data_IF_584014703050
#
_entry.id   IF_584014703050
#
_cell.length_a   1.000
_cell.length_b   1.000
_cell.length_c   1.000
_cell.angle_alpha   90.00
_cell.angle_beta   90.00
_cell.angle_gamma   90.00
#
_symmetry.space_group_name_H-M   'P 1'
#
loop_
_entity.id
_entity.type
_entity.pdbx_description
1 polymer ?
#
# COMPACT_ATOMS: atom_id res chain seq x y z
N UNK A 1 -46.77 34.11 10.38
CA UNK A 1 -45.54 34.13 10.44
C UNK A 1 -44.98 33.02 11.16
N UNK A 2 -44.10 31.98 10.83
CA UNK A 2 -43.84 30.81 11.14
C UNK A 2 -42.00 31.50 11.50
N UNK A 3 -41.94 31.10 12.93
CA UNK A 3 -40.46 31.56 12.64
C UNK A 3 -39.63 29.98 12.21
N UNK A 4 -38.84 30.12 11.60
CA UNK A 4 -38.23 29.29 11.55
C UNK A 4 -36.90 28.87 11.67
N UNK A 5 -36.67 28.69 13.18
CA UNK A 5 -35.09 28.80 13.48
C UNK A 5 -34.41 27.67 13.03
N UNK A 6 -33.12 28.05 12.57
CA UNK A 6 -31.72 27.11 11.95
C UNK A 6 -32.05 25.70 13.37
N UNK A 7 -32.46 24.65 13.05
CA UNK A 7 -31.46 23.43 13.91
C UNK A 7 -29.95 23.38 13.65
N UNK A 8 -29.10 24.05 14.18
CA UNK A 8 -28.26 23.59 15.02
C UNK A 8 -28.27 22.23 15.02
N UNK A 9 -27.52 21.83 13.78
CA UNK A 9 -26.92 20.67 13.66
C UNK A 9 -25.66 19.88 14.94
N UNK A 10 -26.44 19.46 15.58
CA UNK A 10 -25.38 19.02 16.75
C UNK A 10 -23.94 18.70 15.89
N UNK A 11 -22.81 19.41 16.39
CA UNK A 11 -21.64 19.46 15.69
C UNK A 11 -21.35 18.14 16.34
N UNK A 12 -20.77 16.76 15.95
CA UNK A 12 -20.60 15.58 16.86
C UNK A 12 -19.35 15.77 17.30
N UNK A 13 -19.33 15.81 18.81
CA UNK A 13 -18.03 15.81 19.53
C UNK A 13 -17.53 14.88 18.93
N UNK A 14 -16.41 15.42 18.28
CA UNK A 14 -15.04 14.19 18.28
C UNK A 14 -14.76 13.76 19.66
N UNK A 15 -14.80 12.33 19.45
CA UNK A 15 -14.79 11.77 20.73
C UNK A 15 -13.25 11.53 20.77
N UNK A 16 -12.69 12.42 21.64
CA UNK A 16 -11.50 12.14 22.12
C UNK A 16 -11.18 11.01 22.70
N UNK A 17 -11.55 9.98 22.31
CA UNK A 17 -10.87 8.33 22.83
C UNK A 17 -9.69 8.62 22.52
N UNK A 18 -8.61 8.44 23.33
CA UNK A 18 -7.16 7.61 22.95
C UNK A 18 -7.08 6.75 22.97
N UNK A 19 -5.70 6.19 22.51
CA UNK A 19 -5.47 5.34 22.29
C UNK A 19 -6.21 3.86 23.25
N UNK A 20 -7.15 2.64 22.82
CA UNK A 20 -7.73 1.99 23.70
C UNK A 20 -6.66 1.10 24.36
N UNK A 21 -5.70 0.69 25.05
CA UNK A 21 -4.28 0.01 24.84
C UNK A 21 -4.75 -1.28 25.12
N UNK A 22 -6.09 -1.76 25.42
CA UNK A 22 -6.05 -3.20 25.33
C UNK A 22 -6.11 -3.86 24.00
N UNK A 23 -6.60 -2.87 23.25
CA UNK A 23 -6.84 -3.56 22.03
C UNK A 23 -5.87 -3.31 21.12
N UNK A 24 -4.99 -2.04 20.98
CA UNK A 24 -3.46 -1.81 20.42
C UNK A 24 -2.66 -2.87 21.03
N UNK A 25 -2.74 -4.02 22.11
CA UNK A 25 -1.62 -4.43 23.03
C UNK A 25 -1.99 -6.06 22.52
N UNK A 26 -3.18 -6.38 22.11
CA UNK A 26 -3.93 -7.57 21.66
C UNK A 26 -3.28 -6.98 19.97
N UNK A 27 -3.36 -6.13 19.06
CA UNK A 27 -2.64 -5.88 17.99
C UNK A 27 -1.21 -6.08 17.86
N UNK A 28 -0.46 -6.10 18.86
CA UNK A 28 0.46 -6.46 19.11
C UNK A 28 0.91 -7.73 19.15
N UNK A 29 0.23 -8.19 19.94
CA UNK A 29 -0.08 -9.80 20.80
C UNK A 29 -0.26 -10.27 19.20
N UNK A 30 -1.04 -10.29 18.44
CA UNK A 30 -1.18 -10.46 16.89
C UNK A 30 0.13 -10.57 15.76
N UNK A 31 0.49 -9.20 15.97
CA UNK A 31 1.34 -9.07 15.45
C UNK A 31 2.83 -10.44 15.43
N UNK A 32 3.27 -10.02 16.78
CA UNK A 32 4.14 -10.58 17.38
C UNK A 32 4.00 -12.52 17.60
N UNK A 33 2.77 -12.85 17.51
CA UNK A 33 2.43 -14.43 17.04
C UNK A 33 2.67 -14.47 15.63
N UNK A 34 1.76 -13.95 14.63
CA UNK A 34 2.29 -13.78 13.02
C UNK A 34 3.97 -14.12 12.93
N UNK A 35 4.61 -12.74 13.54
CA UNK A 35 6.25 -12.78 13.18
C UNK A 35 6.30 -14.53 13.80
N UNK A 36 6.40 -14.82 14.68
CA UNK A 36 7.12 -15.97 15.28
C UNK A 36 6.25 -17.04 14.61
N UNK A 37 4.90 -17.02 13.73
CA UNK A 37 4.61 -18.34 13.32
C UNK A 37 5.40 -18.54 11.89
N UNK A 38 5.74 -16.91 11.32
CA UNK A 38 6.12 -17.07 9.96
C UNK A 38 7.82 -17.51 10.06
N UNK A 39 8.24 -17.26 11.43
CA UNK A 39 9.41 -17.87 11.52
C UNK A 39 9.81 -19.17 11.89
N UNK A 40 9.00 -20.27 12.46
CA UNK A 40 8.89 -21.20 13.20
C UNK A 40 9.33 -22.17 12.41
N UNK A 41 8.77 -22.46 11.07
CA UNK A 41 9.34 -23.47 9.96
C UNK A 41 10.50 -23.73 9.94
N UNK A 42 11.66 -22.81 10.28
CA UNK A 42 12.75 -22.30 9.20
C UNK A 42 13.87 -22.90 11.45
N UNK A 43 13.04 -22.65 12.29
CA UNK A 43 13.70 -22.87 13.66
C UNK A 43 13.70 -24.75 13.67
N UNK A 44 12.96 -25.30 13.39
CA UNK A 44 13.08 -26.87 13.43
C UNK A 44 14.31 -27.52 12.67
N UNK A 45 14.74 -26.59 11.89
CA UNK A 45 15.73 -26.56 10.73
C UNK A 45 17.23 -26.51 10.93
N UNK A 46 17.02 -25.70 11.96
CA UNK A 46 18.94 -25.40 12.49
C UNK A 46 20.27 -26.29 12.44
N UNK A 47 19.41 -27.14 12.29
CA UNK A 47 20.89 -28.49 12.71
C UNK A 47 21.54 -28.54 10.97
N UNK A 48 20.69 -28.24 9.90
CA UNK A 48 21.14 -28.37 8.83
C UNK A 48 21.97 -28.01 8.18
N UNK A 49 23.19 -27.76 7.63
CA UNK A 49 24.14 -27.37 6.98
C UNK A 49 23.77 -25.96 5.84
N UNK A 50 24.02 -24.97 6.16
CA UNK A 50 23.60 -24.24 5.30
C UNK A 50 22.16 -23.61 5.73
N UNK A 51 21.71 -23.86 6.78
CA UNK A 51 20.37 -23.14 7.57
C UNK A 51 20.05 -21.93 8.00
N UNK A 52 21.59 -21.40 8.46
CA UNK A 52 21.98 -20.16 8.49
C UNK A 52 22.08 -18.98 7.37
N UNK A 53 22.41 -19.56 6.41
CA UNK A 53 22.74 -18.98 5.09
C UNK A 53 21.35 -18.37 4.51
N UNK A 54 20.55 -19.57 4.50
CA UNK A 54 19.43 -19.68 3.98
C UNK A 54 18.04 -18.38 4.65
N UNK A 55 18.50 -18.80 6.47
CA UNK A 55 17.26 -17.61 6.90
C UNK A 55 18.09 -16.25 6.69
N UNK A 56 19.28 -15.60 7.29
CA UNK A 56 19.67 -14.38 6.34
C UNK A 56 19.83 -13.90 4.93
N UNK A 57 19.28 -14.52 4.20
CA UNK A 57 19.38 -14.54 3.00
C UNK A 57 17.94 -14.35 2.48
N UNK A 58 17.20 -15.67 2.97
CA UNK A 58 15.62 -15.51 1.78
C UNK A 58 14.63 -15.16 2.96
N UNK A 59 15.05 -15.68 4.40
CA UNK A 59 14.02 -16.04 4.95
C UNK A 59 13.33 -14.84 5.54
N UNK A 60 14.62 -14.11 6.40
CA UNK A 60 14.54 -12.77 7.26
C UNK A 60 14.10 -11.67 5.92
N UNK A 61 15.00 -11.72 5.31
CA UNK A 61 14.14 -10.63 4.28
C UNK A 61 12.70 -10.43 3.90
N UNK A 62 12.81 -11.74 3.99
CA UNK A 62 10.70 -11.86 3.18
C UNK A 62 9.92 -11.37 4.37
N UNK A 63 10.16 -11.42 5.02
CA UNK A 63 9.63 -11.42 6.52
C UNK A 63 9.60 -10.04 7.01
N UNK A 64 10.76 -9.38 6.66
CA UNK A 64 10.83 -7.83 6.58
C UNK A 64 10.25 -7.31 5.92
N UNK A 65 10.15 -7.91 4.43
CA UNK A 65 9.67 -7.02 3.25
C UNK A 65 8.04 -6.86 3.32
N UNK A 66 7.66 -8.06 4.40
CA UNK A 66 6.19 -8.26 4.39
C UNK A 66 5.53 -7.46 5.35
N UNK A 67 6.32 -7.05 6.07
CA UNK A 67 6.22 -6.49 8.06
C UNK A 67 6.39 -4.69 6.80
N UNK A 68 7.43 -4.06 6.72
CA UNK A 68 7.52 -3.10 6.24
C UNK A 68 6.69 -2.89 5.14
N UNK A 69 6.52 -3.35 4.31
CA UNK A 69 5.91 -3.03 2.75
C UNK A 69 4.08 -3.13 3.24
N UNK A 70 3.82 -4.11 4.51
CA UNK A 70 2.55 -4.05 4.49
C UNK A 70 2.21 -2.70 5.71
N UNK A 71 3.40 -2.20 6.28
CA UNK A 71 3.37 -1.25 7.11
C UNK A 71 2.94 0.05 6.10
N UNK A 72 3.71 0.29 5.22
CA UNK A 72 3.88 1.09 4.40
C UNK A 72 2.43 1.52 3.30
N UNK A 73 2.39 0.04 2.92
CA UNK A 73 0.99 0.07 1.88
C UNK A 73 -0.35 0.56 3.04
N UNK A 74 -0.15 0.17 4.31
CA UNK A 74 -1.27 1.01 5.16
C UNK A 74 -1.35 1.63 5.47
N UNK A 75 -0.27 2.93 5.98
CA UNK A 75 0.12 4.14 5.80
C UNK A 75 -0.63 4.99 4.51
N UNK A 76 -0.04 4.73 3.70
CA UNK A 76 -0.37 4.96 2.17
C UNK A 76 -1.90 5.09 2.21
N UNK A 77 -2.88 3.70 2.33
CA UNK A 77 -3.80 4.09 2.44
C UNK A 77 -4.70 5.00 3.46
N UNK A 78 -4.17 5.19 4.30
CA UNK A 78 -4.52 6.47 5.55
C UNK A 78 -4.57 7.51 5.32
N UNK A 79 -3.56 8.22 4.55
CA UNK A 79 -3.26 8.66 3.74
C UNK A 79 -4.35 9.11 2.60
N UNK A 80 -4.66 7.87 1.49
CA UNK A 80 -5.40 8.46 0.88
C UNK A 80 -7.14 8.28 1.05
N UNK A 81 -7.13 7.46 2.22
CA UNK A 81 -8.65 7.56 3.04
C UNK A 81 -8.77 9.02 3.73
N UNK A 82 -7.49 9.56 3.72
CA UNK A 82 -7.75 11.07 4.22
C UNK A 82 -8.26 11.91 3.19
N UNK A 83 -7.31 11.90 2.16
CA UNK A 83 -7.33 12.97 1.02
C UNK A 83 -8.66 13.04 0.52
N UNK A 84 -9.32 11.82 0.10
CA UNK A 84 -10.49 11.75 -0.37
C UNK A 84 -11.60 11.94 0.66
N UNK A 85 -11.51 11.71 1.58
CA UNK A 85 -12.30 11.46 2.81
C UNK A 85 -13.38 10.60 2.68
N UNK A 86 -13.03 9.50 2.13
CA UNK A 86 -13.41 8.09 1.74
C UNK A 86 -13.29 7.01 2.39
N UNK A 87 -13.26 6.16 3.44
CA UNK A 87 -12.64 4.86 3.59
C UNK A 87 -12.24 3.80 2.76
N UNK A 88 -12.90 4.05 1.42
CA UNK A 88 -12.60 3.05 0.40
C UNK A 88 -11.60 3.45 -0.62
N UNK A 89 -11.27 4.67 -0.05
CA UNK A 89 -10.17 5.18 -0.97
C UNK A 89 -8.37 4.44 -0.96
N UNK A 90 -7.99 3.86 -1.50
CA UNK A 90 -6.72 2.82 -1.73
C UNK A 90 -5.55 3.90 -2.71
N UNK A 91 -4.30 3.28 -2.32
CA UNK A 91 -3.00 3.83 -3.11
C UNK A 91 -3.43 3.43 -4.79
N UNK A 92 -4.16 2.73 -4.97
CA UNK A 92 -4.42 2.43 -6.52
C UNK A 92 -5.08 3.34 -7.32
N UNK A 93 -5.95 3.79 -6.65
CA UNK A 93 -7.33 4.93 -7.24
C UNK A 93 -6.28 5.91 -8.04
N UNK A 94 -5.48 6.46 -7.67
CA UNK A 94 -4.20 6.98 -8.36
C UNK A 94 -3.58 6.65 -9.23
N UNK A 95 -3.53 5.45 -9.53
CA UNK A 95 -3.16 4.47 -11.10
C UNK A 95 -1.55 4.54 -11.06
N UNK A 96 -1.37 4.57 -9.86
CA UNK A 96 0.33 4.40 -9.14
C UNK A 96 0.86 2.51 -9.97
N UNK A 97 -0.31 1.98 -9.57
CA UNK A 97 -0.01 0.56 -9.95
C UNK A 97 0.21 0.10 -11.29
N UNK A 98 -0.91 0.56 -12.34
CA UNK A 98 -0.98 0.69 -13.71
C UNK A 98 -0.01 1.07 -14.23
N UNK A 99 0.97 2.15 -13.73
CA UNK A 99 2.09 2.92 -14.30
C UNK A 99 3.08 1.91 -14.17
N UNK A 100 3.62 1.33 -12.63
CA UNK A 100 4.19 0.29 -11.77
C UNK A 100 4.40 -0.34 -13.22
N UNK A 101 3.28 -1.57 -13.19
CA UNK A 101 3.15 -2.50 -14.40
C UNK A 101 3.48 -2.00 -15.66
N UNK A 102 3.41 -0.97 -16.34
CA UNK A 102 3.42 -0.99 -17.69
C UNK A 102 4.83 -0.52 -17.80
N UNK A 103 5.87 0.33 -16.79
CA UNK A 103 7.49 0.14 -16.98
C UNK A 103 7.69 -0.91 -16.99
N UNK A 104 7.27 -2.41 -16.23
CA UNK A 104 7.71 -3.49 -16.56
C UNK A 104 7.75 -4.16 -17.50
N UNK A 105 6.47 -3.95 -17.81
CA UNK A 105 6.05 -4.52 -19.39
C UNK A 105 6.80 -4.21 -20.49
N UNK A 106 7.22 -2.99 -20.44
CA UNK A 106 8.18 -1.96 -21.25
C UNK A 106 9.67 -2.78 -20.88
N UNK A 107 10.21 -3.18 -19.77
CA UNK A 107 11.65 -3.58 -19.88
C UNK A 107 11.81 -5.17 -20.06
N UNK A 108 10.42 -5.80 -19.41
CA UNK A 108 10.41 -6.92 -19.50
C UNK A 108 10.15 -7.57 -21.28
N UNK A 109 9.51 -6.72 -22.14
CA UNK A 109 9.47 -6.81 -23.64
C UNK A 109 10.97 -6.16 -24.31
N UNK A 110 11.50 -4.99 -24.07
CA UNK A 110 12.60 -4.43 -24.97
C UNK A 110 14.08 -5.36 -24.28
N UNK A 111 14.20 -5.49 -22.98
CA UNK A 111 15.59 -6.27 -22.64
C UNK A 111 15.81 -7.43 -23.34
N UNK A 112 14.29 -8.10 -23.75
CA UNK A 112 14.83 -9.76 -24.95
C UNK A 112 15.37 -9.12 -26.45
N UNK A 113 14.98 -7.90 -26.60
CA UNK A 113 15.01 -7.25 -27.86
C UNK A 113 16.95 -6.92 -27.69
N UNK A 114 16.98 -6.27 -26.88
CA UNK A 114 18.64 -6.20 -26.81
C UNK A 114 19.63 -6.86 -25.99
N UNK A 115 19.20 -8.20 -25.76
CA UNK A 115 19.99 -9.61 -25.25
C UNK A 115 20.26 -9.40 -23.99
N UNK A 116 19.35 -9.31 -23.11
CA UNK A 116 19.38 -8.97 -21.34
C UNK A 116 18.88 -10.50 -20.97
N UNK A 117 18.18 -11.12 -21.91
CA UNK A 117 17.31 -12.34 -21.16
C UNK A 117 18.13 -13.50 -20.52
N UNK A 118 19.63 -13.64 -20.85
CA UNK A 118 20.06 -14.39 -20.31
C UNK A 118 21.02 -14.23 -18.84
N UNK A 119 21.21 -12.80 -18.52
CA UNK A 119 22.05 -12.46 -17.61
C UNK A 119 21.33 -12.09 -16.03
N UNK A 120 20.18 -12.70 -15.99
CA UNK A 120 19.11 -12.15 -14.50
C UNK A 120 19.09 -10.35 -14.69
N UNK A 121 20.11 -10.01 -15.65
CA UNK A 121 19.81 -8.30 -15.67
C UNK A 121 18.16 -7.68 -15.98
N UNK A 122 17.41 -8.48 -16.56
CA UNK A 122 15.99 -7.92 -17.15
C UNK A 122 15.63 -7.89 -15.36
N UNK A 123 15.63 -9.10 -14.67
CA UNK A 123 15.24 -9.26 -13.11
C UNK A 123 15.40 -7.82 -12.12
N UNK A 124 16.50 -7.85 -12.07
CA UNK A 124 17.38 -6.50 -11.56
C UNK A 124 16.45 -5.56 -11.97
N UNK A 125 16.40 -4.96 -13.14
CA UNK A 125 15.60 -3.40 -13.74
C UNK A 125 14.35 -3.86 -14.11
N UNK A 126 13.24 -4.55 -13.03
CA UNK A 126 12.27 -4.80 -13.16
C UNK A 126 11.87 -3.85 -11.85
N UNK A 127 12.71 -3.66 -11.09
CA UNK A 127 12.02 -2.56 -10.17
C UNK A 127 12.43 -1.07 -10.40
N UNK A 128 13.46 -1.14 -10.76
CA UNK A 128 13.74 0.48 -11.71
C UNK A 128 12.41 0.69 -12.03
N UNK A 129 11.88 -0.12 -13.45
CA UNK A 129 11.11 0.26 -14.74
C UNK A 129 9.82 0.55 -13.83
N UNK A 130 9.51 -0.34 -13.03
CA UNK A 130 7.93 -0.14 -11.98
C UNK A 130 7.98 1.33 -11.28
N UNK A 131 9.11 1.91 -10.68
CA UNK A 131 9.72 2.59 -9.95
C UNK A 131 9.31 4.28 -11.37
N UNK A 132 9.71 3.97 -12.43
CA UNK A 132 9.91 4.65 -13.15
C UNK A 132 8.51 5.18 -14.19
N UNK A 133 7.56 4.03 -14.67
CA UNK A 133 6.24 4.00 -14.62
C UNK A 133 5.25 4.57 -13.80
N UNK A 134 5.35 4.13 -12.27
CA UNK A 134 4.89 4.82 -11.05
C UNK A 134 5.35 6.17 -10.84
N UNK A 135 6.30 6.63 -11.05
CA UNK A 135 6.70 7.76 -10.94
C UNK A 135 6.03 9.23 -12.25
N UNK A 136 6.05 8.29 -13.34
CA UNK A 136 5.91 9.13 -14.66
C UNK A 136 4.18 9.53 -14.33
N UNK A 137 3.17 8.34 -13.33
CA UNK A 137 1.96 8.53 -13.23
C UNK A 137 1.91 9.65 -12.15
N UNK A 138 2.70 9.66 -10.93
CA UNK A 138 2.71 10.46 -10.28
C UNK A 138 2.76 11.97 -10.75
N UNK A 139 3.84 12.04 -11.55
CA UNK A 139 4.25 13.28 -12.10
C UNK A 139 3.19 14.25 -12.67
N UNK A 140 2.48 13.56 -13.57
CA UNK A 140 1.44 13.34 -14.43
C UNK A 140 -0.02 14.34 -13.28
N UNK A 141 -0.30 13.23 -12.18
CA UNK A 141 -0.83 13.65 -11.21
C UNK A 141 -0.61 15.04 -10.39
N UNK A 142 0.47 14.88 -9.94
CA UNK A 142 1.04 16.48 -9.84
C UNK A 142 1.00 17.39 -10.49
N UNK A 143 1.46 17.41 -11.90
CA UNK A 143 0.90 18.32 -13.01
C UNK A 143 -0.77 18.78 -12.56
N UNK A 144 -1.22 17.79 -13.14
CA UNK A 144 -2.93 18.06 -12.50
C UNK A 144 -3.66 18.58 -11.44
N UNK A 145 -3.33 18.12 -10.46
CA UNK A 145 -3.79 18.33 -8.94
C UNK A 145 -3.27 20.34 -9.13
N UNK A 146 -2.34 20.53 -9.62
CA UNK A 146 -1.87 22.49 -9.76
C UNK A 146 -3.22 23.09 -10.67
N UNK A 147 -3.83 22.14 -11.52
CA UNK A 147 -5.30 22.72 -12.34
C UNK A 147 -6.31 22.35 -12.13
N UNK A 148 -6.72 21.23 -11.30
CA UNK A 148 -7.90 20.55 -10.51
C UNK A 148 -8.29 20.89 -9.72
N UNK A 149 -9.25 21.04 -9.05
CA UNK A 149 -9.50 21.74 -8.16
C UNK A 149 -10.33 21.27 -7.15
N UNK A 150 -11.21 20.37 -8.39
CA UNK A 150 -12.03 18.91 -7.76
C UNK A 150 -11.37 17.67 -7.34
N UNK A 151 -11.50 17.20 -6.19
CA UNK A 151 -10.54 15.98 -5.92
C UNK A 151 -10.88 14.91 -6.78
N UNK A 152 -12.73 14.72 -6.76
CA UNK A 152 -13.24 13.91 -7.99
C UNK A 152 -12.28 13.77 -8.97
N UNK A 153 -12.02 14.89 -9.62
CA UNK A 153 -11.11 14.63 -11.06
C UNK A 153 -9.99 14.32 -10.94
N UNK A 154 -9.31 13.88 -9.76
CA UNK A 154 -8.13 13.32 -9.71
C UNK A 154 -8.11 11.68 -9.28
N UNK A 155 -9.22 11.46 -9.32
CA UNK A 155 -9.92 10.01 -9.07
C UNK A 155 -10.34 9.55 -10.36
N UNK A 156 -10.54 10.10 -11.12
CA UNK A 156 -11.48 9.80 -12.39
C UNK A 156 -9.81 9.85 -13.45
N UNK A 157 -8.99 11.21 -13.36
CA UNK A 157 -7.34 11.13 -13.88
C UNK A 157 -6.50 9.54 -13.82
N UNK A 158 -6.71 9.05 -12.33
CA UNK A 158 -6.33 8.43 -12.04
C UNK A 158 -6.75 6.90 -12.81
N UNK A 159 -8.01 6.63 -12.35
CA UNK A 159 -8.76 5.49 -13.38
C UNK A 159 -8.67 6.01 -14.86
N UNK A 160 -8.42 6.55 -15.86
CA UNK A 160 -8.39 7.21 -17.02
C UNK A 160 -6.78 6.32 -17.50
N UNK A 161 -6.35 7.11 -16.50
CA UNK A 161 -4.44 6.46 -16.68
C UNK A 161 -4.77 5.21 -16.44
N UNK A 162 -5.31 4.21 -15.25
CA UNK A 162 -5.03 2.65 -15.38
C UNK A 162 -5.78 2.14 -16.20
N UNK A 163 -6.28 2.77 -17.53
CA UNK A 163 -7.07 1.99 -18.73
C UNK A 163 -6.43 2.39 -19.46
N UNK A 164 -5.68 3.53 -19.67
CA UNK A 164 -4.24 3.83 -20.62
C UNK A 164 -3.06 3.02 -20.79
N UNK A 165 -2.60 2.72 -19.28
CA UNK A 165 -1.26 1.88 -18.75
C UNK A 165 -2.07 0.33 -19.38
N UNK A 166 -2.90 0.05 -18.74
CA UNK A 166 -3.64 -1.43 -19.40
C UNK A 166 -3.62 -1.83 -20.22
N UNK A 167 -4.51 -0.92 -21.49
CA UNK A 167 -4.42 -1.30 -22.91
C UNK A 167 -2.87 -1.23 -23.44
N UNK A 168 -2.15 -0.50 -23.19
CA UNK A 168 -0.67 -0.53 -23.46
C UNK A 168 -0.22 -1.64 -23.39
N UNK A 169 -0.11 -2.35 -22.01
CA UNK A 169 0.16 -3.41 -21.62
C UNK A 169 -0.04 -4.63 -22.36
N UNK A 170 -1.64 -4.62 -22.48
CA UNK A 170 -2.30 -5.72 -23.66
C UNK A 170 -1.58 -5.64 -24.87
N UNK A 171 -1.69 -4.81 -25.44
CA UNK A 171 -0.64 -4.84 -26.95
C UNK A 171 1.18 -5.14 -26.80
N UNK A 172 1.46 -4.63 -25.62
CA UNK A 172 2.83 -5.39 -25.70
C UNK A 172 2.47 -6.92 -25.40
N UNK A 173 1.50 -7.16 -24.72
CA UNK A 173 2.00 -8.38 -24.22
C UNK A 173 1.38 -9.86 -25.22
N UNK A 174 0.67 -8.86 -26.01
CA UNK A 174 0.48 -9.54 -27.56
C UNK A 174 1.17 -9.58 -28.70
N UNK A 175 2.43 -8.89 -28.35
CA UNK A 175 3.21 -9.00 -29.34
C UNK A 175 4.96 -9.99 -28.40
N UNK A 176 4.64 -10.07 -27.09
CA UNK A 176 5.78 -10.81 -26.80
C UNK A 176 5.80 -11.97 -26.62
N UNK A 177 6.91 -12.14 -26.37
CA UNK A 177 7.15 -14.22 -26.13
C UNK A 177 6.74 -14.52 -24.91
N UNK A 178 5.98 -15.88 -24.90
CA UNK A 178 5.63 -16.66 -23.49
C UNK A 178 6.63 -16.59 -22.90
N UNK A 179 7.69 -16.84 -22.50
CA UNK A 179 8.80 -16.62 -21.59
C UNK A 179 8.67 -15.13 -21.09
N UNK A 180 8.29 -13.96 -21.79
CA UNK A 180 8.50 -12.62 -21.21
C UNK A 180 6.72 -12.20 -20.53
N UNK A 181 5.81 -12.99 -21.14
CA UNK A 181 4.87 -13.01 -20.60
C UNK A 181 4.99 -14.02 -19.33
N UNK A 182 5.53 -14.79 -19.31
CA UNK A 182 5.67 -15.58 -18.02
C UNK A 182 6.05 -14.93 -16.90
N UNK A 183 6.91 -14.48 -17.05
CA UNK A 183 7.85 -13.20 -16.44
C UNK A 183 7.36 -12.00 -15.83
N UNK A 184 6.67 -11.57 -17.00
CA UNK A 184 5.77 -10.44 -16.42
C UNK A 184 4.65 -10.73 -15.73
N UNK A 185 3.51 -12.28 -15.70
CA UNK A 185 2.59 -12.80 -14.91
C UNK A 185 3.19 -12.69 -13.69
N UNK A 186 4.39 -13.38 -13.54
CA UNK A 186 4.68 -14.02 -11.90
C UNK A 186 5.01 -12.94 -11.66
N UNK A 187 5.84 -11.58 -12.17
CA UNK A 187 5.87 -10.24 -11.27
C UNK A 187 4.40 -9.50 -10.65
N UNK A 188 3.58 -9.76 -11.62
CA UNK A 188 2.25 -8.91 -11.41
C UNK A 188 1.11 -9.99 -10.23
N UNK A 189 1.74 -11.06 -10.36
CA UNK A 189 1.50 -12.17 -8.83
C UNK A 189 1.53 -11.08 -7.25
N UNK A 190 2.51 -10.66 -7.54
CA UNK A 190 3.68 -10.44 -6.06
C UNK A 190 3.82 -10.95 -5.21
N UNK A 191 4.81 -10.50 -4.57
CA UNK A 191 5.50 -11.36 -3.45
C UNK A 191 6.52 -10.88 -2.52
N UNK A 192 6.83 -10.91 -1.45
CA UNK A 192 8.05 -10.68 -0.82
C UNK A 192 9.23 -11.45 -0.79
N UNK A 193 8.98 -13.02 -1.42
CA UNK A 193 10.23 -13.73 -1.31
C UNK A 193 11.25 -13.06 -2.70
N UNK A 194 11.10 -11.87 -3.16
CA UNK A 194 11.95 -11.20 -4.28
C UNK A 194 12.52 -9.71 -3.54
N UNK A 195 12.50 -9.49 -2.36
CA UNK A 195 13.11 -8.69 -1.83
C UNK A 195 14.48 -9.32 -1.00
N UNK A 196 15.69 -8.54 -2.11
CA UNK A 196 16.68 -8.77 -1.48
C UNK A 196 17.35 -8.25 0.10
N UNK A 197 18.58 -8.69 0.90
CA UNK A 197 18.64 -8.30 1.68
C UNK A 197 18.84 -6.36 2.01
N UNK A 198 19.92 -6.11 0.91
CA UNK A 198 20.49 -5.07 -0.01
C UNK A 198 19.18 -4.17 -0.30
N UNK A 199 18.17 -4.19 -0.41
CA UNK A 199 16.66 -3.41 -1.30
C UNK A 199 16.33 -3.29 0.54
N UNK A 200 15.68 -3.71 1.22
CA UNK A 200 14.83 -3.91 2.62
C UNK A 200 15.66 -2.18 3.23
N UNK A 201 16.63 -1.61 3.50
CA UNK A 201 16.98 -0.71 3.51
C UNK A 201 15.55 0.79 2.68
N UNK A 202 15.67 0.12 1.70
CA UNK A 202 14.82 1.56 0.18
C UNK A 202 13.55 1.01 1.28
N UNK A 203 13.10 0.19 1.36
CA UNK A 203 11.85 0.01 1.90
C UNK A 203 11.22 0.46 3.36
N UNK A 204 12.40 0.29 4.23
CA UNK A 204 12.40 1.27 5.48
C UNK A 204 12.42 2.52 5.00
N UNK A 205 12.98 3.42 4.35
CA UNK A 205 13.48 4.53 4.12
C UNK A 205 11.86 5.22 3.52
N UNK A 206 11.38 4.19 2.65
CA UNK A 206 10.00 4.64 2.37
C UNK A 206 9.06 4.39 3.46
N UNK A 207 8.76 3.88 4.19
CA UNK A 207 7.86 3.71 5.28
C UNK A 207 8.43 4.81 6.33
N UNK A 208 9.79 5.06 6.93
CA UNK A 208 10.24 6.02 7.16
C UNK A 208 9.57 7.76 6.95
N UNK A 209 10.00 7.37 5.98
CA UNK A 209 9.28 9.15 5.27
C UNK A 209 7.91 9.23 4.96
N UNK A 210 7.40 8.00 5.24
CA UNK A 210 5.76 8.27 4.86
C UNK A 210 5.11 8.30 6.60
N UNK A 211 6.36 7.61 7.66
CA UNK A 211 5.89 8.26 9.27
C UNK A 211 5.95 9.65 9.04
N UNK A 212 7.35 9.94 8.95
CA UNK A 212 7.49 11.22 8.98
C UNK A 212 6.52 12.40 8.28
N UNK A 213 6.07 12.39 7.43
CA UNK A 213 5.01 13.73 6.97
C UNK A 213 3.55 12.84 7.77
N UNK A 214 3.50 11.72 8.10
CA UNK A 214 1.99 11.37 8.81
C UNK A 214 2.34 12.05 10.26
N UNK A 215 3.17 12.37 11.09
CA UNK A 215 3.97 12.72 11.97
C UNK A 215 3.80 14.39 12.42
N UNK A 216 4.38 14.47 11.40
CA UNK A 216 4.67 16.26 11.15
C UNK A 216 3.19 16.60 10.72
N UNK A 217 2.38 16.13 10.04
CA UNK A 217 0.74 16.58 9.77
C UNK A 217 -0.11 16.34 10.49
N UNK A 218 -0.17 15.09 11.63
CA UNK A 218 -1.16 14.69 11.84
C UNK A 218 -2.29 15.45 12.48
N UNK A 219 -1.94 17.15 13.17
CA UNK A 219 -3.09 18.03 13.57
C UNK A 219 -3.70 18.23 12.53
N UNK A 220 -2.90 19.09 11.29
CA UNK A 220 -3.17 19.38 10.59
C UNK A 220 -4.55 18.23 9.22
N UNK A 221 -4.02 16.71 9.02
CA UNK A 221 -4.73 15.59 8.99
C UNK A 221 -5.94 16.07 9.36
N UNK A 222 -6.03 16.17 10.48
CA UNK A 222 -7.25 15.67 11.48
C UNK A 222 -8.01 17.07 11.20
N UNK A 223 -7.54 17.99 11.29
CA UNK A 223 -8.45 19.44 10.87
C UNK A 223 -9.05 19.15 8.80
N UNK A 224 -7.99 18.47 8.47
CA UNK A 224 -8.75 18.46 6.60
C UNK A 224 -9.75 17.39 6.95
N UNK A 225 -10.06 16.27 8.17
CA UNK A 225 -11.18 15.82 7.84
C UNK A 225 -12.33 16.28 8.38
N UNK A 226 -12.01 17.44 9.37
CA UNK A 226 -13.27 18.12 9.46
C UNK A 226 -14.21 19.40 8.52
N UNK A 227 -12.94 19.04 7.15
CA UNK A 227 -13.46 20.57 6.63
C UNK A 227 -12.27 21.64 6.48
N UNK A 228 -12.22 21.90 5.03
CA UNK A 228 -11.71 22.97 4.51
C UNK A 228 -11.06 24.32 5.32
N UNK A 229 -12.33 24.71 5.76
CA UNK A 229 -12.28 26.07 6.66
C UNK A 229 -11.42 25.21 7.77
N UNK A 230 -11.68 24.39 8.67
CA UNK A 230 -10.68 24.02 9.78
C UNK A 230 -9.32 24.15 9.49
N UNK A 231 -8.64 23.78 8.03
CA UNK A 231 -7.63 24.01 7.43
C UNK A 231 -7.24 25.54 7.36
N UNK A 232 -7.93 26.36 6.51
CA UNK A 232 -7.62 27.73 6.54
C UNK A 232 -7.82 28.34 8.37
N UNK A 233 -8.55 28.53 8.88
CA UNK A 233 -8.79 28.35 10.24
C UNK A 233 -7.18 28.03 11.11
N UNK A 234 -6.45 27.39 11.29
CA UNK A 234 -5.12 26.58 11.55
C UNK A 234 -4.13 27.32 10.33
N UNK A 235 -4.34 28.35 9.88
CA UNK A 235 -3.30 28.88 8.79
C UNK A 235 -2.42 27.92 8.15
N UNK A 236 -3.41 27.09 7.46
CA UNK A 236 -2.92 25.60 6.65
C UNK A 236 -2.83 25.60 5.27
N UNK A 237 -2.35 25.98 4.27
CA UNK A 237 -2.61 25.89 2.70
C UNK A 237 -3.33 24.32 2.14
N UNK A 238 -4.46 24.17 2.10
CA UNK A 238 -5.40 23.17 1.49
C UNK A 238 -4.12 22.79 0.72
N UNK A 239 -4.14 23.49 -0.01
CA UNK A 239 -2.87 22.70 -1.69
C UNK A 239 -1.77 21.99 -0.87
N UNK A 240 -1.19 22.87 -0.59
CA UNK A 240 0.22 21.86 0.04
C UNK A 240 -0.46 20.94 1.15
N UNK A 241 -1.12 20.72 1.62
CA UNK A 241 -2.01 19.37 2.62
C UNK A 241 -2.32 18.19 1.55
N UNK A 242 -2.64 18.35 0.31
CA UNK A 242 -3.07 17.46 -0.73
C UNK A 242 -1.96 16.51 -1.13
N UNK A 243 -0.91 17.69 -1.25
CA UNK A 243 0.25 17.51 -1.88
C UNK A 243 0.95 16.72 -1.03
N UNK A 244 1.30 16.87 0.13
CA UNK A 244 1.62 15.80 0.68
C UNK A 244 1.00 14.42 1.38
N UNK A 245 -0.31 14.40 0.85
CA UNK A 245 -1.21 13.16 1.07
C UNK A 245 -0.78 12.36 -0.37
N UNK A 246 -1.07 13.29 -1.50
CA UNK A 246 -0.57 12.78 -2.69
C UNK A 246 0.76 12.20 -2.73
N UNK A 247 2.08 12.54 -1.98
CA UNK A 247 3.26 12.12 -2.77
C UNK A 247 3.47 11.09 -1.58
N UNK A 248 3.57 11.85 -0.79
CA UNK A 248 3.37 10.38 0.79
C UNK A 248 3.09 8.97 0.59
N UNK A 249 1.17 8.97 0.02
CA UNK A 249 0.83 7.86 -0.43
C UNK A 249 1.61 7.05 -1.36
N UNK A 250 1.35 8.13 -2.32
CA UNK A 250 2.00 7.40 -3.38
C UNK A 250 3.23 6.71 -3.58
N UNK A 251 4.38 7.52 -3.39
CA UNK A 251 5.80 7.11 -2.80
C UNK A 251 6.03 5.65 -1.91
N UNK A 252 5.30 5.70 -1.22
CA UNK A 252 5.19 4.24 -0.66
C UNK A 252 4.36 3.23 -1.24
N UNK A 253 3.34 3.68 -1.59
CA UNK A 253 3.19 2.42 -2.65
C UNK A 253 3.99 2.27 -3.96
N UNK A 254 4.34 2.70 -4.93
CA UNK A 254 5.37 2.72 -5.96
C UNK A 254 6.73 2.13 -5.47
N UNK A 255 7.18 1.90 -4.24
CA UNK A 255 8.12 1.87 -3.46
C UNK A 255 7.83 0.19 -3.86
N UNK A 256 7.06 -0.08 -2.75
CA UNK A 256 6.10 -1.07 -2.23
C UNK A 256 6.07 -1.97 -3.47
N UNK A 257 5.38 -1.36 -4.46
CA UNK A 257 4.97 -2.01 -5.80
C UNK A 257 5.93 -2.16 -6.72
N UNK A 258 7.30 -1.46 -6.66
CA UNK A 258 8.37 -1.81 -7.56
C UNK A 258 9.27 -2.95 -7.44
N UNK A 259 9.51 -3.26 -5.65
CA UNK A 259 9.71 -4.32 -5.45
C UNK A 259 9.09 -5.91 -4.38
N UNK A 260 8.04 -5.55 -4.29
CA UNK A 260 7.11 -6.96 -3.90
C UNK A 260 5.88 -7.11 -5.08
N UNK A 261 6.27 -6.41 -6.05
CA UNK A 261 4.99 -6.66 -7.23
C UNK A 261 3.63 -5.80 -6.81
N UNK A 262 2.37 -6.02 -7.08
CA UNK A 262 0.85 -5.46 -6.98
C UNK A 262 0.50 -5.99 -5.23
N UNK A 263 0.40 -5.35 -4.45
CA UNK A 263 -0.07 -5.93 -2.95
C UNK A 263 -1.40 -4.92 -3.38
N UNK A 264 -2.86 -5.88 -3.43
CA UNK A 264 -3.76 -5.08 -2.72
C UNK A 264 -4.87 -5.27 -2.05
N UNK A 265 -5.94 -4.42 -1.54
CA UNK A 265 -6.48 -4.28 0.14
C UNK A 265 -5.65 -3.85 0.87
N UNK A 266 -4.67 -3.76 1.34
CA UNK A 266 -4.17 -3.62 2.90
C UNK A 266 -4.04 -2.14 3.20
N UNK A 267 -4.10 -1.41 1.82
CA UNK A 267 -3.90 0.11 2.50
C UNK A 267 -5.34 0.60 2.54
N UNK A 268 -6.74 -0.44 2.13
CA UNK A 268 -7.97 -0.11 2.49
C UNK A 268 -8.22 -0.72 3.59
N UNK A 269 -8.03 -1.84 4.06
CA UNK A 269 -8.33 -2.66 5.23
C UNK A 269 -7.86 -1.74 6.32
N UNK A 270 -6.42 -1.95 6.23
CA UNK A 270 -5.75 -1.74 7.59
C UNK A 270 -6.35 -0.40 8.89
N UNK A 271 -6.53 0.45 7.94
CA UNK A 271 -6.84 1.84 8.09
C UNK A 271 -8.29 2.10 9.10
N UNK A 272 -8.83 0.24 8.26
CA UNK A 272 -10.52 0.56 8.92
C UNK A 272 -10.45 0.15 9.90
N UNK A 273 -9.49 -1.30 9.95
CA UNK A 273 -9.31 -1.90 11.23
C UNK A 273 -9.13 -1.27 12.43
N UNK A 274 -8.26 -0.13 12.01
CA UNK A 274 -7.74 1.18 13.05
C UNK A 274 -8.54 1.81 13.67
N UNK A 275 -8.90 2.28 12.38
CA UNK A 275 -10.10 3.26 13.52
C UNK A 275 -11.32 2.54 13.84
N UNK A 276 -12.02 1.31 13.76
CA UNK A 276 -12.79 0.58 14.60
C UNK A 276 -11.99 0.10 16.11
N UNK A 277 -10.61 0.02 16.21
CA UNK A 277 -10.20 -0.77 17.18
C UNK A 277 -9.77 0.96 18.05
N UNK A 278 -9.97 2.21 17.62
CA UNK A 278 -9.60 2.88 18.49
C UNK A 278 -11.11 4.14 18.73
N UNK A 279 -11.98 3.76 18.12
CA UNK A 279 -13.08 4.24 18.04
C UNK A 279 -13.02 5.85 17.75
N UNK A 280 -12.19 5.97 16.53
CA UNK A 280 -11.51 7.55 16.30
C UNK A 280 -10.91 7.75 14.73
N UNK A 281 -11.09 8.76 14.60
CA UNK A 281 -11.03 9.31 13.39
C UNK A 281 -9.41 9.88 13.20
N UNK A 282 -9.27 10.41 14.21
CA UNK A 282 -8.06 11.01 15.06
C UNK A 282 -6.80 10.18 14.56
N UNK A 283 -5.92 10.93 13.46
CA UNK A 283 -4.30 10.36 13.09
C UNK A 283 -3.70 10.04 14.06
N UNK A 284 -3.36 10.24 15.42
CA UNK A 284 -2.47 10.32 16.54
C UNK A 284 -2.58 8.59 16.91
N UNK A 285 -3.61 7.83 17.15
CA UNK A 285 -3.69 6.65 17.46
C UNK A 285 -3.76 6.24 16.34
N UNK A 286 -4.47 6.31 15.04
CA UNK A 286 -4.64 5.43 14.42
C UNK A 286 -3.16 5.18 13.30
N UNK A 287 -1.99 6.09 13.59
CA UNK A 287 -1.05 5.78 12.71
C UNK A 287 -0.67 4.47 13.28
N UNK A 288 -0.20 4.03 14.67
CA UNK A 288 0.89 3.36 15.06
C UNK A 288 -0.20 2.14 15.04
N UNK A 289 -1.89 1.68 15.17
CA UNK A 289 -2.44 0.73 15.11
C UNK A 289 -2.76 0.44 13.50
N UNK A 290 -2.51 1.63 12.63
CA UNK A 290 -2.11 1.05 11.19
C UNK A 290 -1.50 0.44 10.88
N UNK A 291 -0.28 0.65 11.30
CA UNK A 291 0.88 0.27 10.87
C UNK A 291 1.22 -1.05 11.52
N UNK A 292 0.26 -1.69 12.47
CA UNK A 292 0.42 -3.19 13.29
C UNK A 292 -0.66 -3.72 12.33
N UNK A 293 -1.98 -3.50 11.94
CA UNK A 293 -2.37 -3.96 11.19
C UNK A 293 -2.53 -4.37 9.67
N UNK A 294 -1.64 -2.95 9.24
CA UNK A 294 -1.39 -3.35 7.29
C UNK A 294 -0.04 -4.58 8.13
N UNK A 295 1.14 -4.57 8.43
CA UNK A 295 1.88 -5.75 8.89
C UNK A 295 1.59 -7.11 9.35
N UNK A 296 0.30 -7.03 9.81
CA UNK A 296 -0.66 -8.48 10.36
C UNK A 296 -1.01 -8.73 9.18
N UNK A 297 -2.12 -8.25 8.47
CA UNK A 297 -2.15 -8.20 7.50
C UNK A 297 -1.71 -9.04 6.08
N UNK A 298 -0.42 -8.38 6.17
CA UNK A 298 0.62 -8.79 4.94
C UNK A 298 1.45 -10.40 5.58
N UNK A 299 1.86 -10.28 6.60
CA UNK A 299 2.46 -11.49 7.22
C UNK A 299 1.42 -12.63 7.06
N UNK A 300 0.28 -12.55 7.42
CA UNK A 300 -1.01 -13.69 7.43
C UNK A 300 -0.71 -13.52 6.26
N UNK A 301 -1.09 -12.81 5.06
CA UNK A 301 -1.27 -13.38 3.75
C UNK A 301 0.01 -14.20 3.31
N UNK A 302 1.42 -13.75 3.95
CA UNK A 302 2.46 -14.52 3.56
C UNK A 302 2.95 -15.70 3.86
N UNK A 303 2.25 -16.24 5.19
CA UNK A 303 2.30 -17.83 5.94
C UNK A 303 1.27 -18.46 5.12
N UNK A 304 0.07 -17.67 5.01
CA UNK A 304 -1.00 -18.32 3.98
C UNK A 304 -0.52 -18.69 2.71
N UNK A 305 -0.16 -17.96 1.69
CA UNK A 305 0.67 -18.05 0.51
C UNK A 305 1.91 -19.37 0.43
N UNK A 306 2.58 -19.51 1.67
CA UNK A 306 3.41 -20.28 1.50
C UNK A 306 3.30 -21.89 2.11
N UNK A 307 2.00 -21.70 3.25
CA UNK A 307 1.82 -23.10 4.05
C UNK A 307 0.40 -23.96 3.78
N UNK A 308 -0.20 -22.81 2.41
CA UNK A 308 -1.77 -23.84 2.41
C UNK A 308 -1.77 -24.93 1.45
N UNK A 309 -0.47 -24.41 0.41
CA UNK A 309 -0.53 -25.76 -0.96
C UNK A 309 0.86 -26.24 -0.56
N UNK A 310 0.87 -27.51 0.05
CA UNK A 310 2.33 -27.78 -0.32
C UNK A 310 2.74 -28.25 -1.79
N UNK A 311 4.29 -27.57 -1.47
CA UNK A 311 5.09 -27.68 -2.84
C UNK A 311 4.33 -26.62 -4.02
N UNK A 312 4.14 -25.43 -3.62
CA UNK A 312 3.50 -24.42 -4.38
C UNK A 312 2.99 -22.84 -3.64
N UNK A 313 3.95 -22.39 -3.86
CA UNK A 313 3.70 -20.75 -3.59
C UNK A 313 2.71 -19.93 -4.34
N UNK A 314 1.47 -19.54 -3.63
CA UNK A 314 0.15 -19.06 -3.96
C UNK A 314 0.72 -17.58 -4.27
N UNK A 315 0.08 -16.96 -5.21
CA UNK A 315 0.37 -15.70 -5.40
C UNK A 315 -0.61 -14.74 -4.17
N UNK A 316 0.43 -14.05 -3.35
CA UNK A 316 -0.36 -13.24 -2.34
C UNK A 316 -1.37 -11.98 -3.06
N UNK A 317 -1.45 -11.10 -4.03
CA UNK A 317 -2.35 -10.47 -4.18
C UNK A 317 -4.02 -11.79 -4.38
N UNK A 318 -3.73 -12.24 -4.92
CA UNK A 318 -5.11 -13.63 -4.45
C UNK A 318 -5.30 -14.14 -3.68
N UNK A 319 -4.28 -14.43 -1.90
CA UNK A 319 -5.01 -14.25 -0.88
C UNK A 319 -5.46 -13.21 -0.49
N UNK A 320 -5.10 -11.76 -0.66
CA UNK A 320 -5.46 -10.85 -0.09
C UNK A 320 -6.15 -10.29 -0.63
N UNK A 321 -6.90 -10.77 -2.07
CA UNK A 321 -7.81 -10.31 -2.55
C UNK A 321 -9.31 -11.41 -2.34
N UNK A 322 -8.93 -12.25 -1.80
CA UNK A 322 -10.03 -13.52 -1.23
C UNK A 322 -10.64 -12.73 0.17
N UNK A 323 -9.33 -12.55 0.95
CA UNK A 323 -9.91 -12.38 2.76
C UNK A 323 -10.18 -10.54 2.17
N UNK A 324 -9.68 -9.67 1.18
CA UNK A 324 -10.29 -8.19 1.03
C UNK A 324 -11.83 -8.17 1.02
N UNK A 325 -12.20 -9.01 -0.22
CA UNK A 325 -13.33 -8.54 -1.01
C UNK A 325 -14.21 -8.79 -0.03
N UNK A 326 -14.63 -9.77 0.61
CA UNK A 326 -15.81 -9.83 1.41
C UNK A 326 -15.63 -9.19 3.11
N UNK A 327 -14.35 -8.83 3.24
CA UNK A 327 -14.11 -7.75 4.41
C UNK A 327 -14.81 -6.17 3.88
N UNK A 328 -14.26 -5.68 2.71
CA UNK A 328 -15.05 -4.32 2.14
C UNK A 328 -16.61 -5.05 1.55
N UNK A 329 -16.59 -5.83 1.18
CA UNK A 329 -18.51 -5.63 1.05
C UNK A 329 -19.10 -5.48 2.09
N UNK A 330 -18.67 -6.33 3.65
CA UNK A 330 -19.50 -6.24 4.91
C UNK A 330 -19.34 -4.80 5.09
N UNK A 331 -18.07 -4.12 4.57
CA UNK A 331 -17.90 -2.60 5.40
C UNK A 331 -19.02 -1.76 4.11
N UNK A 332 -19.59 -2.18 3.47
CA UNK A 332 -20.22 -1.32 2.49
C UNK A 332 -22.00 -2.15 3.28
N UNK A 333 -22.44 -3.13 3.37
CA UNK A 333 -23.55 -3.29 3.68
C UNK A 333 -23.66 -3.47 5.24
N UNK A 334 -23.21 -2.71 5.90
CA UNK A 334 -22.88 -2.40 7.53
C UNK A 334 -23.03 -0.93 7.75
N UNK A 335 -23.42 0.24 6.46
CA UNK A 335 -23.53 1.73 6.27
C UNK A 335 -25.37 1.51 6.06
#
# INVERSE_FOLDING_TARGET
MQDHKPRITQASTVNRRGLRPRLTLLLLAIFGLVILLDLEPFSSRWDLPGANAIFWDLHFPRVMAAAIGGIALAWSGLMMQTLFRNPLAGPFLIGITPGATFGVAIVTYLGSQIGLDDSGTSFALQPLAALGGAFLVLSIQLALHKKLTQLHALLLVGLVLGYFFGAAVDIITQTAQAQQVKQFVMWGMGGFDRVLPSQLPILAVSASIGLGILLLNRHAFNAYLLGDIHVESAGKSIKNLRLWLIIGSASMAAIVTAYCGPVSFVGLIAPHISRKINATESHGPNILTTAFAGAALTLTADILANQLIANSILPINAILSIIGAPVVIFMLARK
#
